data_IF_984135262308
#
_entry.id   IF_984135262308
#
_cell.length_a   1.000
_cell.length_b   1.000
_cell.length_c   1.000
_cell.angle_alpha   90.00
_cell.angle_beta   90.00
_cell.angle_gamma   90.00
#
_symmetry.space_group_name_H-M   'P 1'
#
loop_
_entity.id
_entity.type
_entity.pdbx_description
1 polymer ?
#
# COMPACT_ATOMS: atom_id res chain seq x y z
N UNK A 1 -0.51 12.56 -19.42
CA UNK A 1 -1.91 12.05 -18.30
C UNK A 1 -0.51 11.97 -16.89
N UNK A 2 -0.74 12.29 -15.95
CA UNK A 2 -0.17 12.40 -15.27
C UNK A 2 -0.01 10.69 -13.92
N UNK A 3 1.17 10.23 -14.26
CA UNK A 3 1.37 8.96 -13.30
C UNK A 3 1.53 9.28 -11.84
N UNK A 4 0.76 9.10 -10.56
CA UNK A 4 0.89 9.04 -9.17
C UNK A 4 1.05 8.32 -8.77
N UNK A 5 2.41 8.52 -8.09
CA UNK A 5 3.02 7.63 -6.98
C UNK A 5 2.84 7.73 -5.40
N UNK A 6 2.42 6.51 -4.93
CA UNK A 6 1.81 6.14 -3.45
C UNK A 6 2.53 6.20 -2.96
N UNK A 7 3.33 5.58 -1.50
CA UNK A 7 3.84 5.41 -0.97
C UNK A 7 3.68 5.11 0.49
N UNK A 8 3.15 3.80 0.98
CA UNK A 8 2.00 3.97 1.91
C UNK A 8 2.85 2.79 3.02
N UNK A 9 3.21 3.45 3.92
CA UNK A 9 4.20 3.37 5.62
C UNK A 9 3.14 2.54 6.60
N UNK A 10 3.35 1.84 7.16
CA UNK A 10 2.70 0.72 8.12
C UNK A 10 3.56 0.21 9.32
N UNK A 11 3.28 0.51 10.83
CA UNK A 11 4.37 -0.17 11.80
C UNK A 11 3.00 -1.17 11.67
N UNK A 12 3.60 -2.52 12.35
CA UNK A 12 3.02 -3.29 13.22
C UNK A 12 2.65 -2.96 14.43
N UNK A 13 1.85 -3.64 15.52
CA UNK A 13 1.67 -3.54 16.82
C UNK A 13 2.39 -4.67 17.27
N UNK A 14 3.35 -4.65 18.32
CA UNK A 14 4.12 -5.27 19.19
C UNK A 14 3.36 -6.62 18.86
N UNK A 15 4.33 -7.99 18.46
CA UNK A 15 3.81 -9.18 18.25
C UNK A 15 2.72 -9.47 16.80
N UNK A 16 2.93 -8.42 16.12
CA UNK A 16 1.93 -8.59 15.08
C UNK A 16 2.06 -8.38 13.46
N UNK A 17 3.43 -8.36 13.38
CA UNK A 17 4.36 -8.16 12.28
C UNK A 17 4.24 -9.44 11.65
N UNK A 18 3.75 -10.43 11.84
CA UNK A 18 3.79 -11.65 10.87
C UNK A 18 2.09 -11.27 10.43
N UNK A 19 1.16 -11.24 11.22
CA UNK A 19 -0.36 -10.95 10.67
C UNK A 19 -0.74 -10.07 10.02
N UNK A 20 0.20 -8.79 10.14
CA UNK A 20 0.37 -7.39 9.52
C UNK A 20 0.52 -8.21 7.62
N UNK A 21 1.89 -8.90 7.55
CA UNK A 21 2.77 -8.59 6.91
C UNK A 21 1.69 -10.17 5.68
N UNK A 22 0.97 -10.84 6.77
CA UNK A 22 -0.23 -11.72 5.84
C UNK A 22 -1.14 -10.91 5.26
N UNK A 23 -1.68 -10.12 6.18
CA UNK A 23 -2.66 -9.28 5.80
C UNK A 23 -2.36 -8.16 4.38
N UNK A 24 -1.31 -7.64 4.47
CA UNK A 24 -0.57 -6.93 3.72
C UNK A 24 -0.37 -7.47 2.11
N UNK A 25 0.04 -8.66 2.09
CA UNK A 25 0.50 -10.05 1.26
C UNK A 25 -0.88 -10.57 0.46
N UNK A 26 -1.94 -10.19 0.92
CA UNK A 26 -3.47 -10.45 0.60
C UNK A 26 -4.11 -9.75 -0.47
N UNK A 27 -3.38 -8.68 0.11
CA UNK A 27 -3.77 -6.83 -0.97
C UNK A 27 -3.34 -6.92 -2.43
N UNK A 28 -2.01 -7.91 -2.50
CA UNK A 28 -1.29 -7.80 -3.54
C UNK A 28 -1.60 -7.79 -5.31
N UNK A 29 -2.10 -9.36 -5.36
CA UNK A 29 -2.82 -9.76 -6.05
C UNK A 29 -3.98 -9.14 -6.80
N UNK A 30 -4.95 -9.22 -5.69
CA UNK A 30 -6.44 -8.13 -6.61
C UNK A 30 -6.01 -6.68 -6.83
N UNK A 31 -5.07 -5.75 -6.07
CA UNK A 31 -4.38 -4.93 -6.70
C UNK A 31 -3.76 -4.56 -7.57
N UNK A 32 -3.12 -5.65 -8.37
CA UNK A 32 -2.50 -5.83 -9.31
C UNK A 32 -3.14 -5.88 -10.18
N UNK A 33 -4.35 -6.70 -10.00
CA UNK A 33 -5.38 -6.46 -11.10
C UNK A 33 -6.32 -5.26 -11.19
N UNK A 34 -6.35 -4.04 -10.83
CA UNK A 34 -7.36 -3.13 -10.54
C UNK A 34 -6.24 -2.08 -12.15
N UNK A 35 -7.42 -2.07 -13.65
CA UNK A 35 -7.08 -1.32 -14.59
C UNK A 35 -5.80 -0.66 -14.35
N UNK A 36 -5.96 0.37 -13.44
CA UNK A 36 -5.34 1.38 -13.08
C UNK A 36 -4.08 0.88 -12.42
N UNK A 37 -3.82 0.49 -12.09
CA UNK A 37 -2.49 -0.17 -11.17
C UNK A 37 -1.13 -0.58 -12.21
N UNK A 38 -0.50 0.41 -11.88
CA UNK A 38 0.55 -0.12 -12.80
C UNK A 38 2.18 -1.13 -12.00
N UNK A 39 1.93 -0.45 -10.54
CA UNK A 39 2.67 -1.61 -9.51
C UNK A 39 1.67 -1.20 -8.41
N UNK A 40 2.38 -2.46 -7.44
CA UNK A 40 1.74 -2.32 -6.43
C UNK A 40 3.12 -3.42 -5.42
N UNK A 41 4.08 -3.15 -4.94
CA UNK A 41 4.82 -3.81 -4.41
C UNK A 41 5.14 -3.83 -2.67
N UNK A 42 5.05 -4.68 -2.35
CA UNK A 42 5.27 -4.56 -0.82
C UNK A 42 6.56 -4.91 -0.15
N UNK A 43 6.86 -4.58 0.80
CA UNK A 43 8.27 -4.48 0.83
C UNK A 43 8.45 -4.49 2.92
N UNK A 44 9.23 -5.43 3.37
CA UNK A 44 9.61 -4.81 4.68
C UNK A 44 11.09 -4.51 5.11
N UNK A 45 11.02 -3.35 5.92
CA UNK A 45 12.00 -2.74 6.47
C UNK A 45 13.51 -4.32 6.89
N UNK A 46 14.10 -3.26 6.05
CA UNK A 46 15.52 -4.53 6.64
C UNK A 46 15.90 -4.05 8.10
N UNK A 47 15.68 -3.71 8.47
CA UNK A 47 16.64 -2.83 9.83
C UNK A 47 15.58 -3.26 10.99
N UNK A 48 14.10 -2.87 10.65
CA UNK A 48 13.07 -3.22 11.54
C UNK A 48 11.91 -4.29 11.28
N UNK A 49 11.70 -5.27 11.70
CA UNK A 49 10.75 -5.72 11.10
C UNK A 49 9.03 -5.75 11.15
N UNK A 50 9.04 -4.75 12.29
CA UNK A 50 7.21 -4.24 12.13
C UNK A 50 7.37 -3.03 11.16
N UNK A 51 8.02 -2.41 10.49
CA UNK A 51 8.05 -1.63 9.40
C UNK A 51 8.04 -2.09 7.49
N UNK A 52 6.63 -1.45 7.23
CA UNK A 52 6.34 -2.58 6.51
C UNK A 52 5.73 -1.15 5.67
N UNK A 53 6.05 -1.55 3.56
CA UNK A 53 6.01 -0.46 3.34
C UNK A 53 5.43 -0.94 1.58
N UNK A 54 4.71 -0.05 0.82
CA UNK A 54 3.75 -0.31 -0.20
C UNK A 54 4.71 0.88 -1.09
N UNK A 55 4.85 0.04 -2.67
CA UNK A 55 5.75 1.19 -3.37
C UNK A 55 4.26 1.07 -4.55
N UNK A 56 3.81 1.99 -4.89
CA UNK A 56 2.22 1.71 -5.82
C UNK A 56 2.57 2.86 -7.04
N UNK A 57 2.18 2.63 -8.34
CA UNK A 57 2.01 3.88 -9.40
C UNK A 57 1.01 3.65 -9.75
N UNK A 58 0.24 4.52 -9.66
CA UNK A 58 -1.28 4.50 -10.67
C UNK A 58 -0.96 5.54 -12.12
N UNK A 59 -2.18 4.97 -12.74
CA UNK A 59 -2.18 5.83 -14.18
C UNK A 59 -2.95 7.14 -13.84
N UNK A 60 -3.49 7.37 -13.16
CA UNK A 60 -4.24 8.51 -12.49
C UNK A 60 -4.33 7.92 -11.00
N UNK A 61 -5.19 9.93 -10.50
CA UNK A 61 -5.26 10.11 -9.51
C UNK A 61 -6.63 9.42 -9.18
N UNK A 62 -7.61 9.04 -9.99
CA UNK A 62 -8.68 8.40 -10.04
C UNK A 62 -8.56 7.14 -10.02
N UNK A 63 -7.71 6.60 -10.28
CA UNK A 63 -7.02 5.22 -10.18
C UNK A 63 -6.76 5.14 -8.55
N UNK A 64 -6.12 5.72 -8.17
CA UNK A 64 -5.72 5.75 -6.82
C UNK A 64 -7.31 5.80 -5.89
N UNK A 65 -8.08 6.65 -6.10
CA UNK A 65 -9.44 7.07 -5.43
C UNK A 65 -10.30 5.42 -5.78
N UNK A 66 -10.03 5.07 -6.98
CA UNK A 66 -11.08 3.54 -7.55
C UNK A 66 -10.38 2.64 -6.33
N UNK A 67 -9.35 2.49 -6.04
CA UNK A 67 -7.88 1.53 -5.16
C UNK A 67 -8.87 1.61 -4.05
N UNK A 68 -8.63 3.07 -3.44
CA UNK A 68 -9.19 3.30 -1.90
C UNK A 68 -11.05 2.95 -2.14
N UNK A 69 -11.82 2.77 -2.55
CA UNK A 69 -12.91 2.52 -2.43
C UNK A 69 -12.68 0.87 -2.70
N UNK A 70 -11.88 0.24 -3.25
CA UNK A 70 -12.17 -1.42 -3.11
C UNK A 70 -12.44 -2.57 -2.25
N UNK A 71 -13.15 -3.29 -2.57
CA UNK A 71 -13.40 -4.12 -1.45
C UNK A 71 -12.28 -4.78 -1.12
N UNK A 72 -11.04 -5.06 -1.64
CA UNK A 72 -10.05 -5.76 -1.43
C UNK A 72 -9.43 -4.76 0.34
N UNK A 73 -9.42 -3.23 -0.20
CA UNK A 73 -8.83 -2.44 0.66
C UNK A 73 -9.64 -1.90 1.95
N UNK A 74 -10.88 -2.26 1.92
CA UNK A 74 -11.86 -1.71 2.62
C UNK A 74 -12.22 -3.30 3.70
N UNK A 75 -11.57 -4.30 3.33
CA UNK A 75 -11.83 -5.19 3.86
C UNK A 75 -10.35 -5.59 5.20
N UNK A 76 -8.71 -4.56 4.11
CA UNK A 76 -8.48 -4.38 5.09
C UNK A 76 -8.29 -3.55 5.73
N UNK A 77 -8.60 -2.46 5.69
CA UNK A 77 -8.95 -1.46 6.28
C UNK A 77 -9.96 -1.83 7.80
N UNK A 78 -10.78 -2.65 7.99
CA UNK A 78 -11.50 -3.02 9.01
C UNK A 78 -10.77 -3.60 9.90
N UNK A 79 -9.43 -4.81 9.09
CA UNK A 79 -9.04 -5.28 10.45
C UNK A 79 -7.58 -4.17 10.71
N UNK A 80 -7.32 -3.13 10.02
CA UNK A 80 -6.12 -2.78 10.47
C UNK A 80 -5.87 -2.24 11.53
N UNK A 81 -7.11 -1.60 12.40
CA UNK A 81 -6.85 -1.01 13.74
C UNK A 81 -5.94 -2.25 14.82
N UNK A 82 -6.18 -3.69 14.30
CA UNK A 82 -5.75 -4.39 15.25
C UNK A 82 -4.34 -5.27 15.18
N UNK A 83 -3.49 -4.76 14.22
CA UNK A 83 -2.70 -4.85 13.41
C UNK A 83 -1.85 -3.55 13.32
N UNK A 84 -1.87 -2.52 13.35
CA UNK A 84 -1.20 -1.02 13.20
C UNK A 84 -1.03 0.04 14.21
N UNK A 85 0.18 0.00 14.79
CA UNK A 85 0.32 0.85 15.70
C UNK A 85 -0.05 2.57 14.94
N UNK A 86 -0.69 3.04 15.52
CA UNK A 86 -0.70 4.63 15.16
C UNK A 86 -1.34 4.91 13.74
N UNK A 87 -1.68 5.78 12.96
CA UNK A 87 -2.18 5.93 11.54
C UNK A 87 -1.00 5.26 10.33
N UNK A 88 -2.18 4.81 8.92
CA UNK A 88 -1.19 4.72 8.20
C UNK A 88 -0.52 5.71 7.23
N UNK A 89 0.98 6.17 7.04
CA UNK A 89 1.76 6.83 6.64
C UNK A 89 1.67 7.13 4.98
N UNK A 90 0.48 7.75 4.37
CA UNK A 90 0.47 8.23 3.02
C UNK A 90 1.20 9.57 2.51
N UNK A 91 1.61 8.85 1.46
CA UNK A 91 2.76 10.18 0.82
C UNK A 91 2.49 9.73 -0.65
N UNK A 92 2.04 10.83 -1.58
CA UNK A 92 2.03 11.10 -2.84
C UNK A 92 3.02 11.88 -3.40
N UNK A 93 3.40 11.65 -4.76
CA UNK A 93 4.54 12.18 -5.43
C UNK A 93 4.01 11.97 -6.53
N UNK A 94 4.77 13.35 -7.24
CA UNK A 94 4.66 13.07 -9.03
C UNK A 94 6.25 12.87 -9.62
N UNK A 95 6.43 11.54 -9.99
CA UNK A 95 7.39 11.42 -10.90
C UNK A 95 7.99 12.61 -11.59
N UNK A 96 8.90 13.30 -11.49
CA UNK A 96 9.62 14.35 -11.86
C UNK A 96 10.35 13.72 -13.16
N UNK A 97 11.20 12.81 -13.04
CA UNK A 97 12.12 12.25 -14.11
C UNK A 97 11.52 11.14 -15.12
N UNK A 98 12.10 11.14 -16.55
CA UNK A 98 11.57 10.68 -17.06
C UNK A 98 11.88 9.24 -17.00
N UNK A 99 11.29 8.19 -17.47
CA UNK A 99 11.15 6.66 -17.21
C UNK A 99 11.83 6.27 -17.91
N UNK A 100 12.68 5.39 -17.08
CA UNK A 100 14.14 4.66 -17.50
C UNK A 100 13.59 3.32 -18.58
#
# INVERSE_FOLDING_TARGET
MTQLTNLAFFRAKPGQTLSLGLALSALVEPTRGESECRNYDLHQSRDDADVWFVYENWRSAEGLDAHMRSTHLQAFLKIAPNLIAGDIDLRQFLMISTRA
#
